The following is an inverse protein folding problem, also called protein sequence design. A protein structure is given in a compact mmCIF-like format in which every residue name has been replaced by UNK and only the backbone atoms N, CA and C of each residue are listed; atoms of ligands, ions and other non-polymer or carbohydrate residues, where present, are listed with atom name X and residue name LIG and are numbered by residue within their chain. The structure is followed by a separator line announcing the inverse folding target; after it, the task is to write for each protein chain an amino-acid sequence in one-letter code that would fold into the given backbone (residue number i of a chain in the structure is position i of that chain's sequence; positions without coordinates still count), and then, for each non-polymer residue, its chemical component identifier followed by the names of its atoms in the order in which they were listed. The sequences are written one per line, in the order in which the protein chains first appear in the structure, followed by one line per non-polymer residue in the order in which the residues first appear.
data_IF_529041755377
#
_entry.id   IF_529041755377
#
_cell.length_a   1.000
_cell.length_b   1.000
_cell.length_c   1.000
_cell.angle_alpha   90.00
_cell.angle_beta   90.00
_cell.angle_gamma   90.00
#
_symmetry.space_group_name_H-M   'P 1'
#
loop_
_entity.id
_entity.type
_entity.pdbx_description
1 polymer ?
#
# COMPACT_ATOMS: atom_id res chain seq x y z
N UNK A 1 -26.46 6.24 2.88
CA UNK A 1 -25.89 5.70 3.98
C UNK A 1 -25.59 3.95 3.98
N UNK A 2 -24.56 3.86 3.40
CA UNK A 2 -24.34 2.25 3.47
C UNK A 2 -22.90 1.72 4.44
N UNK A 3 -22.79 0.63 4.49
CA UNK A 3 -22.05 0.02 5.28
C UNK A 3 -21.03 -0.08 6.02
N UNK A 4 -20.62 -0.32 7.13
CA UNK A 4 -19.88 -0.20 7.94
C UNK A 4 -18.33 -0.97 7.27
N UNK A 5 -17.95 -0.82 6.45
CA UNK A 5 -16.55 -1.49 5.93
C UNK A 5 -15.29 -1.38 6.49
N UNK A 6 -14.82 -2.05 7.51
CA UNK A 6 -13.59 -1.70 8.52
C UNK A 6 -12.43 -2.06 7.26
N UNK A 7 -12.27 -1.09 6.88
CA UNK A 7 -11.63 -0.50 6.02
C UNK A 7 -10.89 1.05 6.20
N UNK A 8 -9.40 0.73 6.10
CA UNK A 8 -8.44 2.16 6.41
C UNK A 8 -8.69 2.97 5.49
N UNK A 9 -9.44 4.04 5.12
CA UNK A 9 -9.22 5.05 3.60
C UNK A 9 -8.38 6.38 3.85
N UNK A 10 -7.39 6.03 3.08
CA UNK A 10 -5.93 6.69 3.15
C UNK A 10 -6.26 7.98 1.83
N UNK A 11 -5.73 9.12 1.80
CA UNK A 11 -5.44 9.60 0.79
C UNK A 11 -3.42 10.45 0.96
N UNK A 12 -3.26 10.07 -0.18
CA UNK A 12 -1.74 10.46 -0.37
C UNK A 12 -1.39 11.35 -1.82
N UNK A 13 -0.79 12.92 -1.28
CA UNK A 13 -0.67 14.09 -1.76
C UNK A 13 0.63 14.18 -1.81
N UNK A 14 1.53 13.80 -2.96
CA UNK A 14 2.59 14.47 -3.11
C UNK A 14 3.21 15.35 -4.47
N UNK A 15 3.69 16.42 -3.75
CA UNK A 15 4.33 17.36 -4.59
C UNK A 15 4.62 17.30 -6.12
N UNK A 16 5.22 15.73 -6.38
CA UNK A 16 6.47 15.60 -7.45
C UNK A 16 5.07 15.14 -8.44
N UNK A 17 4.27 14.67 -8.09
CA UNK A 17 3.43 14.15 -9.49
C UNK A 17 2.18 14.41 -9.26
N UNK A 18 1.09 15.07 -10.40
CA UNK A 18 -0.59 15.07 -10.48
C UNK A 18 -1.23 14.55 -10.10
N UNK A 19 -1.20 13.43 -9.79
CA UNK A 19 -2.03 12.11 -9.33
C UNK A 19 -2.56 12.20 -7.79
N UNK A 20 -3.73 12.22 -7.53
CA UNK A 20 -4.11 11.96 -6.32
C UNK A 20 -4.23 10.28 -6.02
N UNK A 21 -3.57 9.58 -5.13
CA UNK A 21 -3.84 8.02 -5.14
C UNK A 21 -4.79 8.08 -4.25
N UNK A 22 -5.38 6.91 -4.39
CA UNK A 22 -6.47 6.68 -3.12
C UNK A 22 -6.06 5.26 -2.65
N UNK A 23 -6.20 5.55 -1.40
CA UNK A 23 -5.70 3.68 -1.03
C UNK A 23 -6.92 3.24 -0.48
N UNK A 24 -7.30 1.94 -0.43
CA UNK A 24 -8.13 1.42 0.42
C UNK A 24 -7.26 0.41 0.91
N UNK A 25 -7.55 0.42 2.51
CA UNK A 25 -6.59 -0.18 3.06
C UNK A 25 -7.59 -1.55 3.71
N UNK A 26 -7.11 -2.86 3.90
CA UNK A 26 -7.42 -3.58 4.68
C UNK A 26 -6.74 -4.16 5.74
N UNK A 27 -6.50 -4.40 6.80
CA UNK A 27 -6.12 -4.82 8.64
C UNK A 27 -6.63 -6.21 8.50
N UNK A 28 -5.38 -7.01 8.34
CA UNK A 28 -5.94 -8.57 8.60
C UNK A 28 -6.55 -8.93 10.32
N UNK A 29 -7.12 -10.14 10.62
CA UNK A 29 -7.77 -10.45 11.26
C UNK A 29 -6.77 -10.31 12.66
N UNK A 30 -5.32 -10.38 12.21
CA UNK A 30 -4.77 -10.78 13.74
C UNK A 30 -4.06 -9.27 13.95
N UNK A 31 -4.72 -8.22 12.95
CA UNK A 31 -3.96 -6.68 13.64
C UNK A 31 -2.44 -6.59 13.69
N UNK A 32 -2.32 -7.98 12.42
CA UNK A 32 -0.64 -7.09 12.49
C UNK A 32 -0.30 -6.82 11.39
N UNK A 33 -1.06 -6.99 9.71
CA UNK A 33 -0.79 -6.94 8.69
C UNK A 33 -1.77 -5.60 8.21
N UNK A 34 -1.13 -4.53 7.96
CA UNK A 34 -2.42 -3.41 7.06
C UNK A 34 -1.26 -3.48 5.69
N UNK A 35 -2.76 -3.70 4.52
CA UNK A 35 -2.54 -3.89 3.23
C UNK A 35 -3.58 -2.63 2.40
N UNK A 36 -3.01 -1.78 1.44
CA UNK A 36 -3.49 -0.21 1.21
C UNK A 36 -3.17 -0.95 0.01
N UNK A 37 -4.10 -1.41 -1.25
CA UNK A 37 -4.47 -0.87 -2.22
C UNK A 37 -4.67 0.26 -3.07
N UNK A 38 -4.15 0.56 -3.73
CA UNK A 38 -4.38 1.55 -4.97
C UNK A 38 -3.89 1.50 -6.48
N UNK A 39 -4.02 2.46 -7.14
CA UNK A 39 -4.15 2.53 -8.49
C UNK A 39 -3.04 4.02 -8.95
N UNK A 40 -2.64 3.72 -9.70
CA UNK A 40 -1.73 4.91 -10.02
C UNK A 40 -1.23 4.80 -11.54
N UNK A 41 -0.22 6.13 -12.15
CA UNK A 41 0.27 5.49 -13.62
C UNK A 41 1.38 4.52 -13.25
N UNK A 42 1.49 3.61 -14.29
CA UNK A 42 2.41 2.71 -14.93
C UNK A 42 3.91 3.05 -14.81
N UNK A 43 4.52 2.44 -14.41
CA UNK A 43 6.07 3.06 -14.72
C UNK A 43 6.98 3.06 -16.06
N UNK A 44 6.26 2.42 -17.13
CA UNK A 44 6.12 2.99 -18.58
C UNK A 44 6.15 3.95 -18.94
N UNK A 45 4.92 4.79 -18.00
CA UNK A 45 4.15 6.06 -18.40
C UNK A 45 3.04 6.46 -19.03
N UNK A 46 2.50 4.79 -19.55
CA UNK A 46 1.14 4.66 -20.19
C UNK A 46 0.63 4.02 -19.29
N UNK A 47 -1.00 4.43 -19.09
CA UNK A 47 -2.15 3.84 -18.07
C UNK A 47 -1.57 3.77 -17.03
N UNK A 48 -2.60 2.95 -15.78
CA UNK A 48 -2.51 2.72 -14.73
C UNK A 48 -2.51 1.31 -14.43
N UNK A 49 -1.83 1.11 -13.27
CA UNK A 49 -1.90 0.16 -12.92
C UNK A 49 -1.87 -0.24 -11.25
N UNK A 50 -2.28 -1.61 -10.77
CA UNK A 50 -2.80 -1.83 -9.33
C UNK A 50 -1.41 -1.93 -8.24
N UNK A 51 -0.85 -0.81 -7.40
CA UNK A 51 -0.39 -1.42 -6.39
C UNK A 51 -0.71 -1.42 -5.07
N UNK A 52 0.20 -2.11 -4.55
CA UNK A 52 -0.49 -2.49 -3.05
C UNK A 52 1.57 -2.02 -2.28
N UNK A 53 0.55 -1.60 -1.10
CA UNK A 53 1.63 -1.37 0.13
C UNK A 53 1.43 -1.83 1.41
N UNK A 54 2.28 -2.72 2.01
CA UNK A 54 1.96 -3.54 2.69
C UNK A 54 2.67 -3.63 4.10
N UNK A 55 2.26 -2.99 5.35
CA UNK A 55 2.63 -2.66 6.60
C UNK A 55 2.91 -3.67 7.37
N UNK A 56 3.36 -4.54 7.72
CA UNK A 56 3.79 -5.29 8.55
C UNK A 56 4.38 -4.78 10.10
N UNK A 57 3.76 -5.36 10.86
CA UNK A 57 3.97 -5.62 12.73
C UNK A 57 4.55 -6.62 12.92
N UNK A 58 6.03 -6.26 13.19
CA UNK A 58 6.66 -7.36 13.35
C UNK A 58 6.76 -7.38 15.05
N UNK A 59 7.00 -6.42 15.48
CA UNK A 59 7.30 -6.39 17.13
C UNK A 59 6.63 -4.35 17.35
N UNK A 60 6.83 -4.27 18.45
CA UNK A 60 6.24 -3.03 19.37
C UNK A 60 7.41 -1.91 18.79
N UNK A 61 8.72 -2.05 17.99
CA UNK A 61 9.96 -0.90 18.01
C UNK A 61 10.04 -1.78 16.28
N UNK A 62 9.51 -2.92 15.62
CA UNK A 62 9.74 -3.08 14.47
C UNK A 62 8.82 -3.06 13.44
N UNK A 63 8.56 -2.45 12.37
CA UNK A 63 7.60 -2.77 10.98
C UNK A 63 8.02 -3.12 9.52
N UNK A 64 7.46 -3.33 8.97
CA UNK A 64 8.05 -3.49 7.20
C UNK A 64 7.43 -2.71 6.76
N UNK A 65 8.00 -2.41 5.69
CA UNK A 65 6.56 -1.81 4.55
C UNK A 65 7.26 -2.39 3.20
N UNK A 66 6.49 -3.32 2.62
CA UNK A 66 6.67 -4.15 0.92
C UNK A 66 5.39 -3.29 0.28
N UNK A 67 6.00 -2.87 -1.16
CA UNK A 67 5.46 -2.31 -2.64
C UNK A 67 5.74 -3.30 -3.38
N UNK A 68 4.12 -3.26 -4.15
CA UNK A 68 4.40 -4.58 -5.11
C UNK A 68 3.41 -3.91 -6.05
N UNK A 69 3.63 -4.54 -7.86
CA UNK A 69 2.93 -3.52 -8.52
C UNK A 69 2.31 -5.15 -9.10
N UNK A 70 0.77 -4.85 -9.56
CA UNK A 70 0.21 -6.11 -10.64
C UNK A 70 0.58 -5.97 -11.87
N UNK A 71 1.22 -7.11 -12.60
CA UNK A 71 1.98 -7.44 -13.99
C UNK A 71 0.64 -7.38 -14.40
N UNK A 72 1.30 -7.17 -16.25
CA UNK A 72 0.04 -8.04 -17.05
C UNK A 72 -0.03 -9.21 -17.04
N UNK A 73 0.75 -10.10 -16.29
CA UNK A 73 0.82 -11.88 -16.18
C UNK A 73 -0.33 -11.67 -15.11
N UNK A 74 -0.71 -10.86 -14.12
CA UNK A 74 -1.83 -10.96 -13.19
C UNK A 74 -1.17 -11.05 -11.76
N UNK A 75 0.42 -11.10 -11.90
CA UNK A 75 0.90 -11.68 -11.04
C UNK A 75 1.22 -10.46 -10.09
N UNK A 76 1.57 -10.85 -8.48
CA UNK A 76 1.88 -9.25 -8.09
C UNK A 76 3.89 -9.10 -7.98
N UNK A 77 4.58 -8.12 -8.44
CA UNK A 77 5.79 -7.93 -8.62
C UNK A 77 6.57 -6.71 -7.67
N UNK A 78 7.19 -7.53 -6.51
CA UNK A 78 7.90 -6.99 -5.43
C UNK A 78 8.52 -6.32 -5.99
N UNK A 79 8.76 -4.52 -5.63
CA UNK A 79 9.77 -3.80 -6.17
C UNK A 79 10.29 -3.22 -4.63
N UNK A 80 10.08 -2.86 -3.52
CA UNK A 80 10.10 -2.15 -2.70
C UNK A 80 10.26 -2.73 -0.99
N UNK A 81 11.45 -3.40 -0.64
CA UNK A 81 10.88 -3.69 0.85
C UNK A 81 11.78 -2.68 1.89
N UNK A 82 10.91 -1.69 3.35
CA UNK A 82 11.82 -0.98 3.97
C UNK A 82 11.58 -1.47 5.26
N UNK A 83 12.67 -2.01 6.14
CA UNK A 83 12.55 -1.77 7.82
C UNK A 83 12.48 -0.96 8.20
N UNK A 84 11.87 -0.34 9.42
CA UNK A 84 11.35 0.73 9.90
C UNK A 84 11.89 0.18 11.35
N UNK A 85 12.69 0.74 12.29
CA UNK A 85 13.29 0.68 13.59
C UNK A 85 12.54 1.99 14.43
N UNK A 86 11.64 2.05 15.35
CA UNK A 86 11.99 3.34 16.11
C UNK A 86 13.01 3.11 17.05
N UNK A 87 13.48 4.33 16.88
CA UNK A 87 15.11 4.68 17.86
C UNK A 87 14.22 5.58 18.96
N UNK A 88 15.20 5.19 20.38
CA UNK A 88 14.54 5.56 21.25
C UNK A 88 14.86 6.98 22.01
#
# INVERSE_FOLDING_TARGET
MGPQTKRFVGSFIASMMTHLWIYDGSLDAAEKVLTLDTEGPKFSGEGLAKYQDIIEFVGDDHRTLASQVLGDDGQWHPFMKAHYRRKK
#
